data_IF_797535060826
#
_entry.id   IF_797535060826
#
_cell.length_a   1.000
_cell.length_b   1.000
_cell.length_c   1.000
_cell.angle_alpha   90.00
_cell.angle_beta   90.00
_cell.angle_gamma   90.00
#
_symmetry.space_group_name_H-M   'P 1'
#
loop_
_entity.id
_entity.type
_entity.pdbx_description
1 polymer ?
#
# COMPACT_ATOMS: atom_id res chain seq x y z
N UNK A 1 -40.05 5.42 25.64
CA UNK A 1 -40.14 4.06 25.53
C UNK A 1 -39.85 3.70 24.31
N UNK A 2 -40.19 4.55 22.81
CA UNK A 2 -39.89 4.08 21.63
C UNK A 2 -38.47 3.87 21.41
N UNK A 3 -37.78 4.62 21.67
CA UNK A 3 -36.11 4.53 21.26
C UNK A 3 -35.14 3.35 21.24
N UNK A 4 -36.11 2.92 22.95
CA UNK A 4 -35.00 1.78 23.18
C UNK A 4 -35.40 0.70 22.78
N UNK A 5 -37.04 0.71 22.40
CA UNK A 5 -37.15 -0.52 21.54
C UNK A 5 -36.53 -0.67 20.48
N UNK A 6 -36.39 0.54 19.86
CA UNK A 6 -35.76 0.56 17.91
C UNK A 6 -34.06 0.49 18.65
N UNK A 7 -33.79 0.45 19.56
CA UNK A 7 -32.34 -0.05 19.82
C UNK A 7 -32.34 -1.63 20.07
N UNK A 8 -32.93 -2.18 20.95
CA UNK A 8 -33.28 -3.36 20.89
C UNK A 8 -33.34 -4.24 19.86
N UNK A 9 -34.16 -3.34 18.86
CA UNK A 9 -34.78 -4.48 17.35
C UNK A 9 -33.16 -4.20 16.64
N UNK A 10 -32.54 -2.58 16.23
CA UNK A 10 -31.62 -2.79 15.60
C UNK A 10 -30.49 -4.08 16.25
N UNK A 11 -30.23 -3.97 17.74
CA UNK A 11 -29.10 -4.85 18.38
C UNK A 11 -29.49 -6.67 17.98
N UNK A 12 -30.94 -6.79 18.21
CA UNK A 12 -31.00 -8.06 17.74
C UNK A 12 -31.17 -8.74 16.27
N UNK A 13 -31.23 -7.70 15.60
CA UNK A 13 -31.09 -7.48 14.44
C UNK A 13 -29.57 -8.18 13.43
N UNK A 14 -28.51 -7.28 14.51
CA UNK A 14 -27.20 -7.34 14.20
C UNK A 14 -26.91 -8.59 14.50
N UNK A 15 -27.31 -9.53 15.74
CA UNK A 15 -26.93 -10.60 16.33
C UNK A 15 -27.47 -11.98 15.27
N UNK A 16 -28.59 -11.57 15.34
CA UNK A 16 -29.05 -12.81 14.06
C UNK A 16 -28.90 -12.68 12.65
N UNK A 17 -28.31 -11.72 12.53
CA UNK A 17 -27.89 -11.84 11.05
C UNK A 17 -26.69 -10.47 10.87
N UNK A 18 -25.64 -11.27 11.00
CA UNK A 18 -24.33 -10.95 11.10
C UNK A 18 -23.92 -10.29 9.63
N UNK A 19 -24.64 -10.79 8.78
CA UNK A 19 -24.27 -10.81 6.94
C UNK A 19 -26.00 -11.00 6.71
N UNK A 20 -26.05 -9.51 5.81
CA UNK A 20 -27.34 -9.32 5.53
C UNK A 20 -29.05 -8.56 6.39
N UNK A 21 -28.55 -8.49 7.65
CA UNK A 21 -30.09 -7.92 8.59
C UNK A 21 -30.67 -6.93 8.12
N UNK A 22 -31.91 -7.33 8.58
CA UNK A 22 -32.69 -6.52 8.08
C UNK A 22 -33.15 -5.24 8.37
N UNK A 23 -33.02 -4.18 6.80
CA UNK A 23 -32.59 -2.84 6.84
C UNK A 23 -33.59 -2.17 7.73
N UNK A 24 -33.42 -0.97 7.78
CA UNK A 24 -34.13 0.13 8.82
C UNK A 24 -34.77 0.61 7.51
N UNK A 25 -34.57 0.89 6.78
CA UNK A 25 -35.62 1.61 5.65
C UNK A 25 -35.01 0.69 4.14
N UNK A 26 -36.32 -0.33 3.99
CA UNK A 26 -35.92 -0.85 2.16
C UNK A 26 -35.83 0.40 1.43
N UNK A 27 -35.02 -0.02 0.67
CA UNK A 27 -34.37 0.56 -0.17
C UNK A 27 -34.28 -0.07 -1.51
N UNK A 28 -34.50 0.37 -2.92
CA UNK A 28 -34.35 -0.19 -4.10
C UNK A 28 -32.74 -1.29 -4.09
N UNK A 29 -31.54 -0.85 -3.01
CA UNK A 29 -30.65 -1.52 -2.97
C UNK A 29 -30.57 -2.86 -2.41
N UNK A 30 -29.42 -3.73 -2.95
CA UNK A 30 -29.25 -4.67 -2.11
C UNK A 30 -28.63 -4.97 -1.51
N UNK A 31 -27.19 -4.57 -0.98
CA UNK A 31 -26.18 -4.12 -0.05
C UNK A 31 -26.63 -3.39 1.05
N UNK A 32 -26.57 -3.89 2.17
CA UNK A 32 -27.01 -3.62 3.47
C UNK A 32 -25.42 -3.59 4.14
N UNK A 33 -25.25 -2.62 4.58
CA UNK A 33 -24.21 -2.39 5.86
C UNK A 33 -24.63 -1.72 7.42
N UNK A 34 -24.10 -2.59 7.96
CA UNK A 34 -23.81 -2.20 9.24
C UNK A 34 -23.51 -0.96 10.00
N UNK A 35 -23.69 0.10 10.93
CA UNK A 35 -23.24 1.19 11.35
C UNK A 35 -22.97 0.61 12.98
N UNK A 36 -21.94 1.20 13.15
CA UNK A 36 -21.24 0.41 14.71
C UNK A 36 -21.31 1.32 15.78
N UNK A 37 -22.22 1.81 15.85
CA UNK A 37 -22.49 2.89 16.84
C UNK A 37 -23.99 2.36 17.47
N UNK A 38 -24.87 2.40 16.03
CA UNK A 38 -26.15 2.07 16.87
C UNK A 38 -26.65 0.62 16.21
N UNK A 39 -25.75 -0.24 15.57
CA UNK A 39 -26.30 -1.45 15.14
C UNK A 39 -27.32 -1.55 14.03
N UNK A 40 -27.58 -0.69 13.60
CA UNK A 40 -28.87 -0.85 12.36
C UNK A 40 -28.18 -0.96 11.61
N UNK A 41 -29.01 -1.55 10.13
CA UNK A 41 -28.69 -1.66 8.76
C UNK A 41 -28.54 -0.83 7.59
N UNK A 42 -28.15 -0.11 6.85
CA UNK A 42 -28.12 0.98 6.05
C UNK A 42 -27.91 0.65 4.69
N UNK A 43 -28.48 1.22 3.87
CA UNK A 43 -28.22 1.31 2.43
C UNK A 43 -26.43 1.32 2.20
N UNK A 44 -25.50 0.67 1.61
CA UNK A 44 -24.15 0.58 1.80
C UNK A 44 -24.03 1.89 1.03
N UNK A 45 -25.40 2.56 0.05
CA UNK A 45 -24.84 4.03 -0.85
C UNK A 45 -25.18 4.88 0.39
N UNK A 46 -25.97 4.78 1.42
CA UNK A 46 -26.65 5.98 2.20
C UNK A 46 -25.74 5.89 4.00
N UNK A 47 -25.08 4.89 3.89
CA UNK A 47 -24.83 4.91 5.11
C UNK A 47 -23.69 6.15 6.01
N UNK A 48 -23.21 6.95 5.12
CA UNK A 48 -22.69 8.09 5.14
C UNK A 48 -23.69 9.35 5.15
N UNK A 49 -24.71 9.86 4.94
CA UNK A 49 -26.15 10.26 5.67
C UNK A 49 -26.05 9.87 6.64
N UNK A 50 -26.48 8.33 7.06
CA UNK A 50 -26.21 8.33 8.26
C UNK A 50 -25.76 8.79 9.82
N UNK A 51 -24.53 8.06 8.94
CA UNK A 51 -23.45 8.47 10.30
C UNK A 51 -23.29 9.88 10.79
N UNK A 52 -23.56 10.75 9.87
CA UNK A 52 -23.59 12.08 10.12
C UNK A 52 -24.25 12.75 11.21
N UNK A 53 -25.74 11.86 11.63
CA UNK A 53 -26.50 12.06 12.65
C UNK A 53 -26.56 11.41 13.30
N UNK A 54 -25.99 9.92 13.45
CA UNK A 54 -25.87 9.21 14.07
C UNK A 54 -24.76 9.19 14.98
N UNK A 55 -23.19 9.38 14.52
CA UNK A 55 -22.26 9.52 15.51
C UNK A 55 -21.86 10.95 15.83
N UNK A 56 -21.72 11.41 17.05
CA UNK A 56 -21.59 13.23 17.74
C UNK A 56 -19.82 12.94 17.20
N UNK A 57 -19.15 11.67 17.04
CA UNK A 57 -17.87 12.06 16.12
C UNK A 57 -17.75 11.87 14.71
N UNK A 58 -17.31 12.71 14.50
CA UNK A 58 -17.39 12.92 12.75
C UNK A 58 -16.31 12.25 12.03
N UNK A 59 -15.27 11.71 12.82
CA UNK A 59 -14.17 11.25 12.66
C UNK A 59 -13.75 9.89 11.59
N UNK A 60 -14.52 9.62 11.07
CA UNK A 60 -14.58 8.46 9.91
C UNK A 60 -14.33 8.77 8.51
N UNK A 61 -12.93 8.93 7.88
CA UNK A 61 -12.78 9.16 6.50
C UNK A 61 -13.76 8.23 5.73
N UNK A 62 -14.24 6.91 6.08
CA UNK A 62 -14.65 6.18 5.35
C UNK A 62 -15.36 5.21 5.70
N UNK A 63 -16.56 5.58 5.93
CA UNK A 63 -18.28 4.86 6.61
C UNK A 63 -18.65 3.98 6.22
N UNK A 64 -18.27 3.27 5.41
CA UNK A 64 -18.56 1.78 4.13
C UNK A 64 -17.25 1.19 4.90
N UNK A 65 -16.07 1.35 4.41
CA UNK A 65 -15.39 0.74 5.42
C UNK A 65 -15.27 0.22 6.67
N UNK A 66 -15.75 1.45 6.97
CA UNK A 66 -15.83 0.81 9.00
C UNK A 66 -16.84 -0.17 8.88
N UNK A 67 -17.94 -0.41 8.38
CA UNK A 67 -19.01 -0.70 8.32
C UNK A 67 -18.68 -2.41 7.57
N UNK A 68 -18.11 -2.46 7.00
CA UNK A 68 -17.90 -3.41 6.60
C UNK A 68 -16.88 -4.35 7.50
N UNK A 69 -16.12 -3.24 7.90
CA UNK A 69 -14.88 -4.16 8.99
C UNK A 69 -16.02 -4.59 10.18
N UNK A 70 -17.02 -4.02 10.39
CA UNK A 70 -18.01 -4.53 11.92
C UNK A 70 -18.20 -5.81 11.21
N UNK A 71 -18.77 -6.06 10.17
CA UNK A 71 -19.11 -7.49 9.64
C UNK A 71 -18.52 -8.44 10.25
N UNK A 72 -16.68 -8.39 9.99
CA UNK A 72 -15.85 -9.29 10.14
C UNK A 72 -15.16 -9.39 11.75
N UNK A 73 -15.70 -8.33 12.50
CA UNK A 73 -15.19 -8.53 13.87
C UNK A 73 -14.93 -9.28 14.73
N UNK A 74 -16.38 -10.22 14.73
CA UNK A 74 -16.18 -11.50 15.44
C UNK A 74 -15.42 -12.66 14.70
N UNK A 75 -14.75 -12.51 13.40
CA UNK A 75 -13.56 -13.74 13.60
C UNK A 75 -12.24 -13.34 14.15
N UNK A 76 -11.42 -14.35 14.44
CA UNK A 76 -10.01 -14.20 15.01
C UNK A 76 -9.46 -14.39 13.67
N UNK A 77 -8.89 -12.99 14.17
CA UNK A 77 -7.92 -11.97 12.72
C UNK A 77 -6.69 -11.66 13.72
N UNK A 78 -5.56 -11.52 13.17
CA UNK A 78 -4.63 -10.80 13.80
C UNK A 78 -4.97 -9.51 14.34
N UNK A 79 -4.56 -8.92 15.00
CA UNK A 79 -4.79 -7.67 15.64
C UNK A 79 -4.28 -6.36 14.52
N UNK A 80 -3.09 -6.65 14.48
CA UNK A 80 -2.54 -5.70 13.50
C UNK A 80 -2.61 -5.23 12.05
N UNK A 81 -3.32 -6.62 11.75
CA UNK A 81 -3.78 -6.72 10.32
C UNK A 81 -5.25 -5.90 10.20
N UNK A 82 -6.04 -6.44 11.13
CA UNK A 82 -7.11 -5.90 11.42
C UNK A 82 -7.58 -4.31 11.59
N UNK A 83 -6.07 -3.76 12.47
CA UNK A 83 -6.22 -2.20 13.16
C UNK A 83 -5.22 -1.30 11.67
N UNK A 84 -4.16 -1.85 10.62
CA UNK A 84 -3.57 -1.29 9.81
C UNK A 84 -3.91 -1.30 8.29
N UNK A 85 -4.04 -2.73 7.94
CA UNK A 85 -4.96 -3.10 6.36
C UNK A 85 -5.79 -2.86 6.36
N UNK A 86 -7.02 -3.33 7.43
CA UNK A 86 -8.48 -3.05 6.94
C UNK A 86 -9.03 -2.51 6.74
N UNK A 87 -8.68 -0.94 7.25
CA UNK A 87 -9.03 0.31 7.24
C UNK A 87 -8.92 1.04 5.66
N UNK A 88 -7.35 0.41 5.56
CA UNK A 88 -6.94 1.21 4.15
C UNK A 88 -7.91 0.07 2.89
N UNK A 89 -8.16 -1.29 2.92
CA UNK A 89 -8.73 -2.01 1.92
C UNK A 89 -10.24 -1.07 2.21
N UNK A 90 -10.65 -1.49 0.78
CA UNK A 90 -12.20 -1.06 0.28
C UNK A 90 -13.43 -2.02 0.40
N UNK A 91 -13.96 -1.10 0.54
CA UNK A 91 -15.42 -1.79 1.16
C UNK A 91 -16.62 -2.51 0.19
N UNK A 92 -15.67 -2.83 -1.20
CA UNK A 92 -16.17 -3.83 -1.75
C UNK A 92 -16.09 -5.64 -2.01
N UNK A 93 -16.91 -5.89 -2.58
CA UNK A 93 -17.00 -7.57 -2.43
C UNK A 93 -16.10 -8.64 -2.01
N UNK A 94 -15.20 -7.60 -3.26
CA UNK A 94 -13.88 -8.57 -3.07
C UNK A 94 -13.01 -8.01 -1.45
N UNK A 95 -13.82 -7.19 -1.26
CA UNK A 95 -12.77 -6.78 0.07
C UNK A 95 -13.03 -7.51 1.08
N UNK A 96 -14.68 -7.66 1.39
CA UNK A 96 -14.86 -8.90 2.05
C UNK A 96 -14.99 -10.12 1.97
N UNK A 97 -14.79 -10.99 0.90
CA UNK A 97 -14.37 -12.07 0.46
C UNK A 97 -12.92 -12.52 1.29
N UNK A 98 -12.22 -11.14 0.84
CA UNK A 98 -10.60 -11.49 1.73
C UNK A 98 -10.59 -11.21 2.94
N UNK A 99 -11.38 -10.49 3.67
CA UNK A 99 -11.26 -10.39 5.26
C UNK A 99 -12.06 -11.71 5.67
N UNK A 100 -13.31 -12.16 5.21
CA UNK A 100 -13.46 -13.79 6.09
C UNK A 100 -12.76 -14.89 5.77
N UNK A 101 -11.87 -14.85 4.70
CA UNK A 101 -10.70 -15.72 4.00
C UNK A 101 -9.67 -15.71 5.46
N UNK A 102 -9.79 -17.10 6.13
CA UNK A 102 -8.62 -17.26 7.23
C UNK A 102 -6.94 -17.35 6.53
N UNK A 103 -7.12 -17.97 5.61
CA UNK A 103 -5.95 -18.24 4.83
C UNK A 103 -5.41 -16.90 4.32
N UNK A 104 -6.13 -16.03 4.07
CA UNK A 104 -5.57 -14.90 2.66
C UNK A 104 -5.37 -13.91 4.27
N UNK A 105 -6.08 -14.18 5.32
CA UNK A 105 -5.85 -13.07 6.15
C UNK A 105 -4.17 -13.52 7.08
N UNK A 106 -4.60 -14.84 6.97
CA UNK A 106 -3.16 -15.27 7.84
C UNK A 106 -1.62 -14.63 6.84
N UNK A 107 -2.16 -15.10 5.48
CA UNK A 107 -1.09 -14.92 4.28
C UNK A 107 -0.93 -13.00 4.36
N UNK A 108 -1.94 -12.46 4.70
CA UNK A 108 -1.58 -10.68 4.74
C UNK A 108 -0.86 -10.13 5.97
N UNK A 109 -1.06 -11.22 7.34
CA UNK A 109 -0.40 -11.17 8.54
C UNK A 109 0.96 -11.63 8.58
N UNK A 110 1.51 -12.03 7.53
CA UNK A 110 2.44 -12.86 7.43
C UNK A 110 3.81 -11.83 6.72
N UNK A 111 2.67 -11.26 5.63
CA UNK A 111 3.09 -9.93 4.69
C UNK A 111 4.04 -9.12 5.48
N UNK A 112 3.00 -8.73 6.36
CA UNK A 112 3.13 -7.01 7.48
C UNK A 112 4.19 -7.14 8.32
N UNK A 113 4.40 -8.29 8.96
CA UNK A 113 4.96 -9.07 10.38
C UNK A 113 6.99 -8.56 9.33
N UNK A 114 7.04 -9.58 8.24
CA UNK A 114 8.20 -9.35 7.11
C UNK A 114 8.81 -7.55 6.33
N UNK A 115 7.02 -7.28 6.30
CA UNK A 115 7.07 -5.95 5.52
C UNK A 115 7.11 -4.28 6.84
N UNK A 116 7.49 -4.12 7.55
CA UNK A 116 6.95 -3.27 8.42
C UNK A 116 6.58 -1.85 8.43
N UNK A 117 6.90 -1.46 6.96
CA UNK A 117 7.02 0.18 6.87
C UNK A 117 5.48 0.34 6.05
N UNK A 118 4.83 1.47 6.44
CA UNK A 118 3.65 1.68 6.50
C UNK A 118 3.26 2.09 5.38
N UNK A 119 3.96 1.64 4.17
CA UNK A 119 3.64 2.18 2.71
C UNK A 119 3.05 0.28 2.31
N UNK A 120 3.90 -0.59 2.29
CA UNK A 120 3.61 -2.00 2.42
C UNK A 120 1.85 -2.64 3.08
N UNK A 121 1.52 -1.91 3.90
CA UNK A 121 -0.50 -2.21 4.50
C UNK A 121 -0.73 -2.11 2.91
N UNK A 122 -1.00 -0.92 1.74
CA UNK A 122 -1.40 -0.96 0.76
C UNK A 122 -0.87 -1.94 -0.41
N UNK A 123 -0.04 -2.36 -0.20
CA UNK A 123 0.98 -3.53 -1.22
C UNK A 123 0.17 -5.35 -0.36
N UNK A 124 -0.08 -5.24 0.93
CA UNK A 124 -1.03 -6.22 1.48
C UNK A 124 -2.20 -5.86 1.32
N UNK A 125 -2.91 -5.49 1.38
CA UNK A 125 -3.90 -4.66 0.84
C UNK A 125 -4.59 -5.71 -0.23
N UNK A 126 -3.41 -4.92 -1.59
CA UNK A 126 -3.42 -5.23 -3.33
C UNK A 126 -3.60 -7.06 -3.07
N UNK A 127 -2.42 -7.49 -2.26
CA UNK A 127 -2.61 -8.88 -2.62
C UNK A 127 -3.42 -10.21 -1.83
N UNK A 128 -4.25 -9.29 -0.84
CA UNK A 128 -5.48 -9.94 0.14
C UNK A 128 -6.46 -10.24 -1.12
N UNK A 129 -6.74 -9.16 -2.00
CA UNK A 129 -7.63 -8.51 -3.24
C UNK A 129 -7.33 -9.24 -4.10
N UNK A 130 -6.27 -9.56 -4.66
CA UNK A 130 -5.66 -10.54 -5.16
C UNK A 130 -5.87 -12.01 -5.29
N UNK A 131 -5.70 -12.51 -4.21
CA UNK A 131 -6.62 -13.74 -3.79
C UNK A 131 -7.80 -14.47 -3.56
N UNK A 132 -7.92 -12.83 -3.42
CA UNK A 132 -10.21 -13.37 -3.23
C UNK A 132 -10.84 -13.04 -4.64
N UNK A 133 -10.04 -12.38 -5.11
CA UNK A 133 -10.53 -13.04 -6.92
C UNK A 133 -10.50 -14.11 -7.21
N UNK A 134 -9.28 -14.82 -6.65
CA UNK A 134 -9.04 -16.17 -7.42
C UNK A 134 -10.15 -16.48 -6.87
N UNK A 135 -10.59 -16.84 -5.56
CA UNK A 135 -11.49 -17.69 -4.53
C UNK A 135 -12.99 -17.35 -5.41
N UNK A 136 -13.05 -16.38 -5.53
CA UNK A 136 -14.52 -16.18 -6.92
C UNK A 136 -14.18 -16.97 -7.90
N UNK A 137 -13.47 -16.91 -8.15
CA UNK A 137 -12.90 -17.65 -9.97
C UNK A 137 -13.06 -18.85 -9.60
N UNK A 138 -12.30 -19.31 -8.85
CA UNK A 138 -12.58 -20.55 -8.40
C UNK A 138 -13.98 -21.22 -8.31
N UNK A 139 -14.83 -20.56 -7.61
CA UNK A 139 -15.96 -20.67 -6.93
C UNK A 139 -16.81 -20.68 -7.90
N UNK A 140 -16.37 -20.23 -9.38
CA UNK A 140 -17.52 -19.86 -9.95
C UNK A 140 -17.18 -21.46 -11.04
N UNK A 141 -15.91 -21.73 -11.54
CA UNK A 141 -15.88 -22.99 -12.30
C UNK A 141 -16.06 -24.54 -10.74
N UNK A 142 -15.79 -23.94 -10.20
CA UNK A 142 -16.02 -25.54 -8.95
C UNK A 142 -16.29 -25.27 -7.71
N UNK A 143 -18.27 -25.49 -7.53
CA UNK A 143 -19.09 -24.93 -6.55
C UNK A 143 -18.43 -25.54 -5.28
N UNK A 144 -18.02 -26.42 -5.36
CA UNK A 144 -17.04 -27.25 -3.87
C UNK A 144 -16.24 -26.15 -3.38
N UNK A 145 -15.84 -25.80 -4.06
CA UNK A 145 -14.51 -24.38 -3.37
C UNK A 145 -15.19 -23.22 -2.29
N UNK A 146 -15.10 -23.45 -1.39
CA UNK A 146 -15.66 -22.36 -0.33
C UNK A 146 -14.73 -21.00 -0.15
N UNK A 147 -13.61 -21.53 0.37
CA UNK A 147 -12.42 -20.33 0.57
C UNK A 147 -11.17 -20.87 -0.13
N UNK A 148 -9.87 -19.68 -0.14
CA UNK A 148 -8.39 -20.48 -0.75
C UNK A 148 -7.79 -21.51 -0.11
N UNK A 149 -8.44 -22.22 0.83
CA UNK A 149 -7.75 -23.24 1.36
C UNK A 149 -8.30 -24.77 0.85
N UNK A 150 -9.95 -24.83 0.35
CA UNK A 150 -10.48 -25.35 -0.31
C UNK A 150 -9.98 -25.59 -2.18
N UNK A 151 -9.71 -24.76 -2.71
CA UNK A 151 -9.12 -24.49 -3.40
C UNK A 151 -7.39 -25.43 -4.09
N UNK A 152 -7.15 -24.84 -2.59
CA UNK A 152 -5.31 -25.52 -2.76
C UNK A 152 -5.09 -27.00 -3.12
N UNK A 153 -5.74 -27.71 -4.38
CA UNK A 153 -5.55 -29.34 -4.11
C UNK A 153 -5.25 -29.74 -5.82
N UNK A 154 -3.76 -30.59 -5.77
CA UNK A 154 -3.32 -30.63 -7.59
C UNK A 154 -4.32 -30.77 -8.09
N UNK A 155 -5.67 -31.36 -7.71
CA UNK A 155 -6.96 -31.81 -8.94
C UNK A 155 -7.05 -30.45 -9.79
N UNK A 156 -7.02 -28.94 -8.88
CA UNK A 156 -7.55 -27.54 -9.32
C UNK A 156 -6.46 -26.97 -10.10
N UNK A 157 -4.83 -27.44 -10.29
CA UNK A 157 -4.15 -26.45 -10.99
C UNK A 157 -4.22 -26.52 -11.96
N UNK A 158 -5.04 -26.91 -13.24
CA UNK A 158 -5.48 -25.93 -14.38
C UNK A 158 -6.47 -25.15 -14.61
N UNK A 159 -7.49 -25.42 -12.87
CA UNK A 159 -8.17 -24.47 -13.04
C UNK A 159 -8.09 -22.83 -12.22
N UNK A 160 -6.82 -23.20 -10.88
CA UNK A 160 -6.30 -21.55 -10.80
C UNK A 160 -5.19 -20.98 -12.19
N UNK A 161 -4.77 -22.01 -13.30
CA UNK A 161 -4.34 -21.28 -13.95
C UNK A 161 -5.08 -20.68 -14.90
N UNK A 162 -6.82 -20.67 -14.76
CA UNK A 162 -7.61 -20.47 -15.48
C UNK A 162 -8.29 -19.36 -15.21
N UNK A 163 -8.49 -19.27 -14.21
CA UNK A 163 -8.55 -18.60 -13.02
C UNK A 163 -7.69 -17.29 -13.22
N UNK A 164 -6.70 -17.62 -12.89
CA UNK A 164 -5.65 -16.90 -13.18
C UNK A 164 -5.57 -15.44 -14.45
N UNK A 165 -5.91 -16.49 -15.96
CA UNK A 165 -6.19 -15.96 -17.23
C UNK A 165 -7.20 -15.06 -16.70
N UNK A 166 -8.25 -15.75 -16.33
CA UNK A 166 -9.78 -15.03 -16.60
C UNK A 166 -9.54 -13.59 -15.69
N UNK A 167 -8.80 -13.37 -14.09
CA UNK A 167 -8.46 -12.53 -13.24
C UNK A 167 -7.83 -11.03 -14.31
N UNK A 168 -7.09 -12.04 -14.93
CA UNK A 168 -5.83 -11.17 -15.58
C UNK A 168 -6.30 -10.12 -16.97
N UNK A 169 -7.64 -10.83 -17.38
CA UNK A 169 -8.38 -10.42 -18.27
C UNK A 169 -7.41 -10.81 -19.63
N UNK A 170 -6.80 -12.52 -19.97
CA UNK A 170 -6.83 -12.59 -21.09
C UNK A 170 -7.76 -12.74 -22.36
N UNK A 171 -6.68 -12.20 -23.64
CA UNK A 171 -7.81 -12.01 -24.56
C UNK A 171 -7.43 -13.28 -25.85
N UNK A 172 -8.07 -13.88 -25.68
CA UNK A 172 -7.88 -15.49 -26.49
C UNK A 172 -7.47 -15.11 -27.98
N UNK A 173 -8.48 -14.01 -28.88
CA UNK A 173 -8.24 -13.54 -30.18
C UNK A 173 -6.68 -13.05 -30.35
N UNK A 174 -6.04 -12.15 -28.93
CA UNK A 174 -4.88 -11.59 -29.17
C UNK A 174 -3.56 -12.13 -28.53
N UNK A 175 -4.15 -12.93 -27.62
CA UNK A 175 -3.02 -14.04 -26.95
C UNK A 175 -2.71 -12.99 -25.93
N UNK A 176 -3.12 -12.42 -25.39
CA UNK A 176 -2.08 -11.30 -24.46
C UNK A 176 -3.60 -10.99 -23.04
N UNK A 177 -2.25 -10.96 -22.38
CA UNK A 177 -3.07 -9.70 -21.04
C UNK A 177 -3.23 -8.37 -20.71
N UNK A 178 -4.67 -8.22 -20.36
CA UNK A 178 -4.90 -7.05 -20.15
C UNK A 178 -4.09 -6.45 -19.00
N UNK A 179 -3.64 -7.43 -17.88
CA UNK A 179 -3.60 -7.22 -16.85
C UNK A 179 -1.89 -8.28 -16.09
N UNK A 180 -1.08 -8.45 -17.32
CA UNK A 180 0.10 -9.32 -17.08
C UNK A 180 0.88 -9.48 -15.76
N UNK A 181 1.03 -8.33 -15.02
CA UNK A 181 2.17 -7.70 -13.65
C UNK A 181 0.98 -8.84 -13.06
N UNK A 182 -0.73 -9.02 -12.92
CA UNK A 182 -1.22 -9.95 -12.13
C UNK A 182 -0.47 -11.50 -11.67
N UNK A 183 -0.49 -11.84 -13.17
CA UNK A 183 -0.10 -13.38 -13.55
C UNK A 183 0.80 -13.57 -12.63
N UNK A 184 2.10 -12.60 -13.27
CA UNK A 184 3.76 -12.99 -12.46
C UNK A 184 3.08 -12.73 -10.65
N UNK A 185 2.13 -12.32 -9.90
CA UNK A 185 2.07 -12.16 -8.56
C UNK A 185 1.43 -13.37 -8.19
N UNK A 186 1.02 -13.72 -8.74
CA UNK A 186 -0.38 -15.02 -8.14
C UNK A 186 0.43 -15.59 -7.45
N UNK A 187 1.21 -16.83 -8.86
CA UNK A 187 2.44 -18.01 -8.26
C UNK A 187 3.17 -17.94 -7.39
N UNK A 188 3.59 -16.87 -7.20
CA UNK A 188 4.07 -16.55 -5.78
C UNK A 188 3.66 -16.11 -4.74
N UNK A 189 2.37 -16.15 -4.58
CA UNK A 189 1.31 -15.69 -3.84
C UNK A 189 0.76 -16.94 -2.84
N UNK A 190 0.14 -17.41 -4.15
CA UNK A 190 -0.39 -19.09 -4.32
C UNK A 190 0.72 -19.67 -3.06
N UNK A 191 1.94 -19.82 -3.93
CA UNK A 191 2.92 -20.85 -3.25
C UNK A 191 3.50 -20.55 -1.32
N UNK A 192 2.85 -18.84 -1.28
CA UNK A 192 2.78 -18.36 0.34
C UNK A 192 1.92 -19.23 0.80
N UNK A 193 0.34 -18.87 0.39
CA UNK A 193 -0.70 -19.44 0.86
C UNK A 193 -0.52 -21.43 1.15
N UNK A 194 0.54 -22.36 0.12
CA UNK A 194 0.19 -23.31 0.62
C UNK A 194 1.13 -23.65 2.15
N UNK A 195 2.30 -22.47 1.58
CA UNK A 195 3.47 -22.87 2.73
C UNK A 195 2.72 -22.61 4.30
N UNK A 196 1.77 -21.28 4.21
CA UNK A 196 0.95 -20.85 5.25
C UNK A 196 -0.36 -22.03 5.94
N UNK A 197 -0.70 -22.95 4.58
CA UNK A 197 -1.56 -24.06 5.30
C UNK A 197 -0.90 -25.62 5.80
N UNK A 198 -0.14 -25.22 5.42
CA UNK A 198 0.85 -26.56 5.44
C UNK A 198 1.33 -26.10 7.36
N UNK A 199 1.91 -25.19 7.41
CA UNK A 199 2.36 -24.80 8.91
C UNK A 199 0.79 -24.69 9.57
N UNK A 200 -0.15 -24.35 9.06
CA UNK A 200 -1.63 -24.22 9.98
C UNK A 200 -2.09 -25.53 10.49
N UNK A 201 -1.48 -26.64 9.46
CA UNK A 201 -1.61 -28.06 9.61
C UNK A 201 -1.15 -28.60 10.58
N UNK A 202 0.50 -28.26 10.62
CA UNK A 202 1.55 -28.85 11.23
C UNK A 202 1.21 -28.61 13.00
N UNK A 203 0.84 -26.96 13.15
CA UNK A 203 0.53 -26.47 14.36
C UNK A 203 -0.40 -26.69 15.25
N UNK A 204 -1.33 -27.61 15.14
CA UNK A 204 -2.51 -27.93 15.27
C UNK A 204 -2.55 -29.12 16.44
N UNK A 205 -2.07 -28.54 17.85
CA UNK A 205 -1.36 -29.03 19.14
C UNK A 205 -2.34 -30.19 19.23
N UNK A 206 -3.64 -30.49 19.01
CA UNK A 206 -4.36 -31.44 19.37
C UNK A 206 -4.44 -32.46 17.65
N UNK A 207 -3.50 -32.90 16.62
CA UNK A 207 -3.52 -33.73 15.56
C UNK A 207 -2.74 -34.37 15.43
N UNK A 208 -2.27 -35.38 16.24
CA UNK A 208 -1.58 -35.81 16.10
C UNK A 208 -1.52 -36.66 14.43
N UNK A 209 -0.49 -36.34 13.21
CA UNK A 209 -0.42 -37.10 12.21
C UNK A 209 -1.52 -38.14 11.87
N UNK A 210 -3.04 -37.25 12.00
CA UNK A 210 -4.07 -38.72 11.19
C UNK A 210 -3.46 -38.99 9.39
N UNK A 211 -3.66 -39.89 9.20
CA UNK A 211 -3.60 -40.50 7.66
C UNK A 211 -4.46 -39.13 6.95
N UNK A 212 -5.46 -38.29 7.18
CA UNK A 212 -6.19 -37.40 6.45
C UNK A 212 -5.43 -36.34 6.13
N UNK A 213 -4.72 -35.90 7.75
CA UNK A 213 -4.00 -34.63 7.92
C UNK A 213 -2.83 -34.99 6.38
N UNK A 214 -2.43 -35.83 6.43
CA UNK A 214 -1.00 -36.51 6.04
C UNK A 214 -1.14 -36.30 4.40
N UNK A 215 -2.35 -36.98 3.91
CA UNK A 215 -2.79 -36.77 2.77
C UNK A 215 -3.21 -35.32 1.99
N UNK A 216 -3.55 -34.34 2.98
CA UNK A 216 -4.04 -33.03 2.86
C UNK A 216 -2.21 -32.30 2.27
N UNK A 217 -1.74 -32.41 3.51
CA UNK A 217 0.09 -31.87 3.62
C UNK A 217 0.39 -32.20 2.11
N UNK A 218 0.10 -33.88 1.75
CA UNK A 218 1.31 -34.34 0.65
C UNK A 218 0.54 -33.47 -0.77
N UNK A 219 -1.09 -33.24 -0.82
CA UNK A 219 -1.52 -32.81 -1.89
C UNK A 219 -1.14 -30.96 -2.23
N UNK A 220 -1.03 -30.63 -0.93
CA UNK A 220 -0.52 -29.42 -1.24
C UNK A 220 0.87 -28.93 -1.65
N UNK A 221 1.76 -30.14 -0.99
CA UNK A 221 3.28 -30.29 -1.32
C UNK A 221 3.02 -30.35 -2.67
N UNK A 222 2.24 -31.13 -3.56
CA UNK A 222 2.46 -31.73 -5.14
C UNK A 222 2.10 -30.53 -5.51
N UNK A 223 0.72 -29.39 -5.03
CA UNK A 223 0.19 -28.48 -5.96
C UNK A 223 1.38 -27.64 -6.30
N UNK A 224 2.79 -27.18 -4.85
CA UNK A 224 3.81 -26.17 -4.72
C UNK A 224 4.82 -26.53 -5.78
N UNK A 225 4.70 -27.64 -6.08
CA UNK A 225 5.64 -28.49 -7.22
C UNK A 225 5.26 -28.04 -8.90
N UNK A 226 3.99 -28.56 -8.31
CA UNK A 226 3.45 -28.16 -10.43
C UNK A 226 3.36 -26.37 -10.20
N UNK A 227 3.53 -25.65 -9.16
CA UNK A 227 3.28 -24.20 -9.71
C UNK A 227 4.62 -23.74 -10.09
N UNK A 228 5.58 -24.37 -8.94
CA UNK A 228 7.65 -24.25 -9.66
C UNK A 228 7.76 -24.49 -10.98
N UNK A 229 7.13 -25.80 -11.25
CA UNK A 229 7.66 -26.56 -12.60
C UNK A 229 6.47 -25.65 -13.58
N UNK A 230 5.66 -25.34 -13.63
CA UNK A 230 4.12 -25.42 -14.86
C UNK A 230 4.12 -23.97 -14.98
N UNK A 231 3.88 -23.42 -13.96
CA UNK A 231 3.30 -21.96 -14.07
C UNK A 231 4.27 -20.75 -14.82
N UNK A 232 5.39 -20.95 -14.64
CA UNK A 232 6.00 -20.68 -16.04
C UNK A 232 5.36 -20.44 -17.48
N UNK A 233 5.72 -21.61 -17.77
CA UNK A 233 4.93 -21.98 -19.30
C UNK A 233 3.92 -21.78 -19.61
N UNK A 234 3.10 -22.36 -18.58
CA UNK A 234 1.70 -21.93 -19.10
C UNK A 234 0.71 -20.36 -18.75
N UNK A 235 1.23 -19.72 -17.78
CA UNK A 235 1.23 -18.78 -18.19
C UNK A 235 2.33 -17.45 -17.40
N UNK A 236 3.28 -17.55 -17.53
CA UNK A 236 4.10 -16.56 -16.42
C UNK A 236 4.98 -15.75 -17.91
N UNK A 237 5.61 -16.78 -18.68
CA UNK A 237 6.18 -16.30 -19.92
C UNK A 237 5.56 -15.37 -20.47
N UNK A 238 4.65 -15.76 -21.00
CA UNK A 238 3.89 -14.93 -21.92
C UNK A 238 3.33 -13.60 -21.30
N UNK A 239 2.80 -13.50 -19.81
CA UNK A 239 2.27 -12.20 -19.16
C UNK A 239 3.58 -11.31 -19.01
N UNK A 240 4.88 -12.01 -18.85
CA UNK A 240 6.58 -11.17 -19.12
C UNK A 240 6.74 -11.14 -20.23
N UNK A 241 6.14 -11.20 -21.44
CA UNK A 241 6.87 -10.99 -23.14
C UNK A 241 6.01 -9.11 -23.15
N UNK A 242 4.59 -9.91 -22.53
CA UNK A 242 3.42 -8.58 -22.98
C UNK A 242 3.81 -7.09 -21.82
N UNK A 243 4.44 -7.97 -20.56
CA UNK A 243 5.45 -6.33 -20.09
C UNK A 243 5.82 -5.53 -20.84
N UNK A 244 6.98 -6.64 -21.53
CA UNK A 244 8.23 -5.87 -22.24
C UNK A 244 7.69 -5.33 -23.51
N UNK A 245 6.94 -5.65 -24.33
CA UNK A 245 6.10 -5.49 -25.10
C UNK A 245 5.32 -4.38 -25.37
N UNK A 246 4.46 -4.36 -23.87
CA UNK A 246 4.24 -2.92 -23.37
C UNK A 246 5.29 -1.67 -22.64
N UNK A 247 6.15 -2.57 -22.59
CA UNK A 247 7.24 -1.28 -22.18
C UNK A 247 8.47 -0.53 -23.24
N UNK A 248 8.44 -1.44 -24.88
CA UNK A 248 9.22 -0.97 -25.61
C UNK A 248 7.92 0.10 -26.36
N UNK A 249 6.81 -0.65 -26.51
CA UNK A 249 5.69 0.80 -26.68
C UNK A 249 5.43 1.77 -26.43
N UNK A 250 6.00 2.05 -25.11
CA UNK A 250 6.10 3.01 -24.18
C UNK A 250 6.87 4.30 -24.59
N UNK A 251 6.27 5.25 -25.49
CA UNK A 251 6.62 6.48 -25.57
C UNK A 251 7.87 7.10 -24.49
N UNK A 252 8.75 7.24 -24.77
CA UNK A 252 9.65 7.64 -23.22
C UNK A 252 9.40 9.41 -23.47
N UNK A 253 8.77 9.96 -23.07
CA UNK A 253 9.39 11.43 -23.13
C UNK A 253 10.20 11.76 -22.58
N UNK A 254 11.34 11.88 -22.43
CA UNK A 254 12.37 12.99 -22.38
C UNK A 254 11.99 14.62 -22.02
N UNK A 255 12.12 15.15 -21.19
CA UNK A 255 12.24 16.52 -20.81
C UNK A 255 13.64 17.16 -21.37
N UNK A 256 13.11 17.92 -22.29
CA UNK A 256 14.46 19.04 -23.25
C UNK A 256 15.24 19.59 -22.22
N UNK A 257 16.39 20.16 -22.25
CA UNK A 257 17.12 21.11 -21.08
C UNK A 257 16.45 22.55 -20.97
N UNK A 258 15.99 22.65 -22.28
CA UNK A 258 15.00 23.63 -21.94
C UNK A 258 14.33 24.11 -21.08
N UNK A 259 13.21 23.14 -20.97
CA UNK A 259 12.17 22.91 -20.33
C UNK A 259 12.65 22.68 -18.33
N UNK A 260 13.43 22.08 -18.87
CA UNK A 260 14.33 21.62 -16.97
C UNK A 260 14.80 23.25 -16.91
N UNK A 261 15.22 23.92 -17.54
CA UNK A 261 15.57 25.17 -16.50
C UNK A 261 14.35 26.34 -16.55
N UNK A 262 13.50 26.28 -17.43
CA UNK A 262 12.31 26.78 -17.24
C UNK A 262 11.81 26.34 -15.78
N UNK A 263 11.74 25.18 -15.55
CA UNK A 263 10.81 24.69 -14.24
C UNK A 263 11.91 25.10 -13.17
N UNK A 264 13.18 24.89 -12.90
CA UNK A 264 14.32 25.36 -12.23
C UNK A 264 13.59 26.85 -11.53
N UNK A 265 13.56 27.52 -12.88
CA UNK A 265 13.73 28.47 -12.37
C UNK A 265 12.97 29.17 -11.58
N UNK A 266 11.17 28.41 -12.36
CA UNK A 266 9.88 28.69 -11.53
C UNK A 266 10.25 28.09 -10.31
N UNK A 267 10.70 26.85 -9.75
CA UNK A 267 10.98 26.68 -8.40
C UNK A 267 12.10 27.67 -7.14
N UNK A 268 12.87 28.15 -7.93
CA UNK A 268 13.73 29.13 -7.38
C UNK A 268 12.76 30.44 -6.95
N UNK A 269 12.01 30.95 -7.93
CA UNK A 269 11.38 32.15 -7.60
C UNK A 269 10.09 31.54 -6.68
N UNK A 270 9.37 30.47 -6.92
CA UNK A 270 8.62 30.28 -5.54
C UNK A 270 9.26 29.91 -4.48
N UNK A 271 10.55 29.59 -4.52
CA UNK A 271 10.99 29.54 -2.86
C UNK A 271 11.08 30.62 -2.40
N UNK A 272 12.00 31.53 -3.10
CA UNK A 272 12.19 32.76 -2.72
C UNK A 272 10.78 33.79 -2.32
N UNK A 273 10.38 34.03 -3.38
CA UNK A 273 8.56 34.39 -2.93
C UNK A 273 8.55 33.69 -1.08
N UNK A 274 8.33 32.70 -0.91
CA UNK A 274 8.04 31.62 0.15
C UNK A 274 8.77 32.39 1.47
N UNK A 275 10.15 32.39 1.08
CA UNK A 275 11.34 32.84 2.16
C UNK A 275 10.20 33.91 2.60
N UNK A 276 10.86 35.13 1.70
CA UNK A 276 9.98 36.82 1.91
C UNK A 276 8.56 36.61 2.70
N UNK A 277 7.64 35.63 2.31
CA UNK A 277 6.37 35.42 2.74
C UNK A 277 6.62 35.14 4.36
N UNK A 278 7.64 34.03 4.47
CA UNK A 278 8.02 33.58 6.23
C UNK A 278 8.61 34.39 6.95
N UNK A 279 9.83 35.11 6.32
CA UNK A 279 10.29 36.13 6.85
C UNK A 279 9.49 37.65 7.09
N UNK A 280 8.24 37.83 6.35
CA UNK A 280 7.10 38.62 7.28
C UNK A 280 6.25 37.92 8.22
N UNK A 281 5.89 36.63 7.95
CA UNK A 281 4.82 35.82 9.00
C UNK A 281 5.48 34.82 8.83
N UNK A 282 6.24 34.28 10.20
CA UNK A 282 7.09 33.24 10.73
C UNK A 282 5.79 32.05 10.72
N UNK A 283 4.65 31.97 11.02
CA UNK A 283 3.41 30.77 11.21
C UNK A 283 2.85 31.19 9.61
N UNK A 284 3.11 31.29 8.74
CA UNK A 284 2.68 31.00 7.57
C UNK A 284 2.73 29.79 6.96
N UNK A 285 2.25 28.71 7.23
CA UNK A 285 2.04 27.64 6.93
C UNK A 285 2.28 27.49 5.49
N UNK A 286 1.50 28.05 4.45
CA UNK A 286 1.57 28.09 2.97
C UNK A 286 2.53 28.12 1.85
N UNK A 287 3.04 29.47 2.80
CA UNK A 287 4.67 29.34 2.48
C UNK A 287 5.78 28.58 2.91
N UNK A 288 5.26 27.98 3.54
CA UNK A 288 6.28 26.76 4.29
C UNK A 288 6.32 25.40 3.19
N UNK A 289 5.10 25.56 3.00
CA UNK A 289 4.55 23.90 2.53
C UNK A 289 5.40 24.42 1.07
N UNK A 290 4.93 25.93 0.36
CA UNK A 290 5.64 26.24 -0.91
C UNK A 290 6.90 25.73 -1.28
N UNK A 291 7.80 26.42 -0.06
CA UNK A 291 9.21 26.20 0.18
C UNK A 291 9.89 24.85 0.25
N UNK A 292 8.98 24.04 0.68
CA UNK A 292 9.04 22.26 1.19
C UNK A 292 9.20 21.79 -0.14
N UNK A 293 8.11 21.67 -0.87
CA UNK A 293 7.65 21.40 -1.66
C UNK A 293 9.13 21.44 -3.05
N UNK A 294 9.22 22.91 -3.24
CA UNK A 294 10.17 23.35 -4.45
C UNK A 294 11.68 22.99 -3.86
N UNK A 295 12.14 22.79 -3.03
CA UNK A 295 13.01 21.87 -2.22
C UNK A 295 13.08 20.65 -2.59
N UNK A 296 12.03 20.29 -2.03
CA UNK A 296 11.95 18.62 -3.13
C UNK A 296 11.82 18.17 -4.27
N UNK A 297 11.09 19.22 -4.96
CA UNK A 297 11.20 18.99 -6.61
C UNK A 297 12.83 19.17 -6.89
N UNK A 298 13.72 19.54 -6.46
CA UNK A 298 14.87 20.30 -7.02
C UNK A 298 15.62 19.16 -6.78
N UNK A 299 15.65 18.83 -5.89
CA UNK A 299 16.61 17.56 -5.03
C UNK A 299 16.14 16.35 -5.94
N UNK A 300 14.78 16.07 -6.32
CA UNK A 300 14.34 14.92 -7.12
C UNK A 300 15.27 15.57 -8.56
N UNK A 301 14.73 16.43 -9.09
CA UNK A 301 15.53 16.80 -10.06
C UNK A 301 17.24 16.82 -10.67
N UNK A 302 17.42 17.28 -9.61
CA UNK A 302 18.96 17.23 -9.34
C UNK A 302 19.57 15.58 -9.28
N UNK A 303 18.87 14.67 -8.38
CA UNK A 303 19.31 13.70 -8.40
C UNK A 303 18.58 12.37 -8.96
N UNK A 304 17.85 12.39 -10.26
CA UNK A 304 16.52 11.90 -10.91
C UNK A 304 16.49 11.00 -10.08
N UNK A 305 16.08 10.85 -9.08
CA UNK A 305 15.83 9.53 -8.13
C UNK A 305 14.17 9.36 -8.21
N UNK A 306 13.73 8.56 -7.72
CA UNK A 306 12.46 7.62 -7.30
C UNK A 306 11.98 9.18 -6.18
N UNK A 307 10.71 9.66 -6.39
CA UNK A 307 10.35 10.28 -5.25
C UNK A 307 10.07 9.70 -3.75
N UNK A 308 10.26 8.18 -4.20
CA UNK A 308 9.53 7.39 -2.74
C UNK A 308 10.87 7.34 -2.01
N UNK A 309 12.36 7.08 -1.87
CA UNK A 309 13.27 7.34 -1.57
C UNK A 309 13.17 8.72 -0.99
N UNK A 310 13.32 9.69 -1.25
CA UNK A 310 12.97 10.82 -1.24
C UNK A 310 12.58 11.52 -0.13
N UNK A 311 10.81 11.00 -0.13
CA UNK A 311 10.35 11.55 0.75
C UNK A 311 10.23 10.77 2.51
N UNK A 312 10.60 9.90 1.89
CA UNK A 312 11.30 9.19 3.53
C UNK A 312 12.80 9.48 3.92
N UNK A 313 13.15 10.63 3.61
CA UNK A 313 14.68 11.13 4.34
C UNK A 313 13.77 11.46 5.86
N UNK A 314 14.74 10.78 6.79
CA UNK A 314 15.05 10.78 7.78
C UNK A 314 15.25 12.35 8.44
N UNK A 315 15.14 13.11 8.98
CA UNK A 315 15.51 14.23 9.88
C UNK A 315 16.65 14.35 9.97
N UNK A 316 16.74 13.58 11.78
CA UNK A 316 17.75 13.28 12.02
C UNK A 316 19.23 12.86 11.08
N UNK A 317 19.20 12.37 10.23
CA UNK A 317 20.21 12.08 8.87
C UNK A 317 20.69 13.32 8.40
N UNK A 318 19.65 14.26 7.95
CA UNK A 318 19.87 15.42 8.07
C UNK A 318 21.19 16.48 8.90
N UNK A 319 20.22 16.32 10.14
CA UNK A 319 21.17 16.79 11.15
C UNK A 319 22.24 16.56 11.62
N UNK A 320 22.61 15.31 11.53
CA UNK A 320 23.67 15.07 12.14
C UNK A 320 24.69 15.41 11.36
N UNK A 321 24.59 15.74 10.02
CA UNK A 321 25.45 15.91 8.99
C UNK A 321 25.70 17.44 8.87
N UNK A 322 25.08 18.31 9.86
CA UNK A 322 25.31 19.79 9.97
C UNK A 322 26.37 19.66 11.05
N UNK A 323 25.73 18.97 11.68
CA UNK A 323 27.45 19.04 13.32
C UNK A 323 28.58 18.30 13.14
N UNK A 324 28.49 17.42 11.66
CA UNK A 324 29.93 16.70 11.68
C UNK A 324 30.48 17.41 10.87
N UNK A 325 31.87 18.10 11.08
CA UNK A 325 32.79 18.41 10.41
C UNK A 325 32.77 17.53 8.58
N UNK A 326 33.04 19.14 7.76
CA UNK A 326 32.92 18.41 6.27
C UNK A 326 33.76 16.90 5.91
N UNK A 327 33.53 15.73 5.68
CA UNK A 327 33.73 14.84 5.63
C UNK A 327 34.47 15.17 4.30
N UNK A 328 35.83 14.96 3.98
CA UNK A 328 36.10 15.23 2.90
C UNK A 328 35.95 13.24 2.50
N UNK A 329 35.33 12.99 1.40
CA UNK A 329 35.38 12.09 1.16
C UNK A 329 36.60 11.53 0.39
N UNK A 330 37.35 11.13 1.01
CA UNK A 330 39.23 10.60 -0.01
C UNK A 330 39.16 9.20 -0.43
N UNK A 331 38.01 8.53 0.46
CA UNK A 331 37.95 7.34 -0.49
C UNK A 331 37.36 7.16 -2.13
N UNK A 332 36.49 8.36 -2.68
CA UNK A 332 36.50 8.34 -3.68
C UNK A 332 37.45 9.24 -4.73
N UNK A 333 38.38 9.93 -4.06
CA UNK A 333 39.03 10.85 -5.09
C UNK A 333 39.28 9.72 -6.05
N UNK A 334 40.08 8.69 -5.96
CA UNK A 334 40.70 8.09 -6.99
C UNK A 334 40.09 7.64 -8.60
N UNK A 335 38.88 7.46 -8.23
CA UNK A 335 37.60 7.03 -8.83
C UNK A 335 36.94 8.00 -9.42
N UNK A 336 37.14 9.25 -9.22
CA UNK A 336 36.37 10.44 -9.63
C UNK A 336 37.16 11.35 -10.60
N UNK A 337 36.90 12.04 -11.95
CA UNK A 337 37.44 13.16 -12.48
C UNK A 337 37.78 14.11 -12.01
N UNK A 338 39.10 15.20 -12.10
CA UNK A 338 39.50 16.77 -11.78
C UNK A 338 37.87 17.79 -11.49
N UNK A 339 37.02 17.25 -12.74
CA UNK A 339 35.42 18.08 -12.76
C UNK A 339 35.12 17.76 -12.03
N UNK A 340 34.50 16.47 -11.98
CA UNK A 340 33.43 16.06 -11.04
C UNK A 340 34.10 16.24 -9.15
N UNK A 341 35.05 16.08 -9.05
CA UNK A 341 35.85 16.61 -7.88
C UNK A 341 35.89 18.00 -7.30
N UNK A 342 35.81 18.97 -8.33
CA UNK A 342 35.38 20.34 -8.09
C UNK A 342 33.70 20.71 -8.45
N UNK A 343 33.48 19.59 -8.81
CA UNK A 343 31.58 19.79 -8.44
C UNK A 343 30.67 19.08 -7.26
N UNK A 344 31.86 17.89 -6.47
CA UNK A 344 31.43 17.44 -5.53
C UNK A 344 31.73 18.36 -4.14
N UNK A 345 32.53 19.12 -4.36
CA UNK A 345 32.95 20.16 -3.27
C UNK A 345 31.84 21.31 -2.95
N UNK A 346 31.16 21.32 -4.24
CA UNK A 346 29.84 21.90 -4.34
C UNK A 346 28.42 21.61 -3.51
N UNK A 347 28.63 20.07 -3.65
CA UNK A 347 27.29 19.28 -3.21
C UNK A 347 27.71 18.80 -1.63
N UNK A 348 26.63 18.75 -1.12
CA UNK A 348 26.59 18.06 -0.12
C UNK A 348 26.07 16.50 -0.45
N UNK A 349 26.94 15.57 -0.02
CA UNK A 349 25.86 14.48 -0.26
C UNK A 349 25.87 13.82 0.82
N UNK A 350 24.34 12.90 0.88
CA UNK A 350 24.06 11.88 2.31
C UNK A 350 23.62 10.89 1.59
N UNK A 351 24.38 9.67 1.97
CA UNK A 351 23.72 8.10 2.11
C UNK A 351 22.26 7.82 3.13
N UNK A 352 21.57 7.77 2.03
CA UNK A 352 19.94 6.94 2.65
C UNK A 352 19.99 5.35 2.26
N UNK A 353 18.87 4.92 3.11
CA UNK A 353 18.57 3.70 3.01
C UNK A 353 17.65 3.27 1.73
N UNK A 354 18.30 3.01 0.85
CA UNK A 354 16.91 2.69 -0.49
C UNK A 354 16.75 1.04 -0.44
N UNK A 355 16.33 0.68 -1.49
CA UNK A 355 15.84 -0.91 -1.63
C UNK A 355 16.72 -1.85 -1.74
N UNK A 356 16.17 -2.98 -0.71
CA UNK A 356 16.67 -3.89 0.24
C UNK A 356 18.07 -3.49 0.68
N UNK A 357 17.75 -2.44 2.02
CA UNK A 357 19.35 -2.32 2.58
C UNK A 357 20.27 -1.65 1.94
N UNK A 358 20.51 -1.11 0.53
CA UNK A 358 21.27 -0.88 0.28
C UNK A 358 21.51 1.10 -0.27
N UNK A 359 22.52 1.06 0.28
CA UNK A 359 22.53 2.72 0.56
C UNK A 359 22.33 3.18 -0.93
N UNK A 360 21.98 4.55 -0.99
CA UNK A 360 21.69 5.68 -1.99
C UNK A 360 21.84 6.83 -1.58
N UNK A 361 22.89 7.29 -2.61
CA UNK A 361 23.77 8.73 -1.78
C UNK A 361 22.68 10.04 -2.47
N UNK A 362 22.61 10.89 -2.05
CA UNK A 362 21.19 12.16 -2.48
C UNK A 362 22.32 13.36 -2.37
N UNK A 363 22.28 13.79 -3.24
CA UNK A 363 23.48 15.33 -3.16
C UNK A 363 22.66 16.46 -3.49
N UNK A 364 22.64 17.55 -2.35
CA UNK A 364 22.31 18.93 -2.39
C UNK A 364 23.26 19.94 -2.95
N UNK A 365 22.50 20.85 -3.75
CA UNK A 365 23.21 21.95 -4.25
C UNK A 365 23.40 23.14 -3.13
N UNK A 366 24.25 23.84 -3.20
CA UNK A 366 24.61 24.88 -1.93
C UNK A 366 23.16 25.69 -1.90
N UNK A 367 22.62 26.27 -3.05
CA UNK A 367 21.03 27.12 -2.83
C UNK A 367 20.40 26.11 -2.27
N UNK A 368 19.92 24.78 -2.19
CA UNK A 368 19.34 23.55 -1.79
C UNK A 368 19.61 23.42 -0.20
N UNK A 369 20.57 23.81 0.17
CA UNK A 369 21.00 23.81 1.59
C UNK A 369 21.02 25.09 2.56
N UNK A 370 20.72 26.05 1.81
CA UNK A 370 20.60 27.36 2.06
C UNK A 370 19.11 27.39 2.52
N UNK A 371 17.79 27.18 1.64
CA UNK A 371 16.65 27.04 1.68
C UNK A 371 16.63 26.40 2.69
N UNK A 372 17.26 24.65 2.78
CA UNK A 372 16.92 23.95 3.85
C UNK A 372 16.94 24.28 5.28
N UNK A 373 18.12 25.45 5.42
CA UNK A 373 18.71 25.74 6.50
C UNK A 373 17.60 26.98 6.84
N UNK A 374 16.66 27.26 6.29
CA UNK A 374 15.46 28.19 6.48
C UNK A 374 14.20 27.17 7.15
N UNK A 375 14.33 26.56 6.11
CA UNK A 375 13.15 25.34 6.43
C UNK A 375 13.30 24.21 7.90
N UNK A 376 14.55 24.47 8.11
CA UNK A 376 14.77 24.08 9.53
C UNK A 376 14.29 24.94 10.07
N UNK A 377 14.72 26.38 10.12
CA UNK A 377 14.45 27.69 11.22
C UNK A 377 13.50 27.54 11.58
N UNK A 378 12.02 27.54 10.52
CA UNK A 378 10.93 28.08 10.89
C UNK A 378 9.96 26.60 11.14
N UNK A 379 10.92 25.01 11.26
CA UNK A 379 10.29 23.98 11.28
C UNK A 379 9.25 23.76 12.67
N UNK A 380 9.62 24.30 13.69
CA UNK A 380 9.43 23.97 15.13
C UNK A 380 8.03 24.79 15.18
N UNK A 381 8.19 26.04 14.81
CA UNK A 381 6.97 27.30 14.83
C UNK A 381 5.41 26.79 14.29
N UNK A 382 5.87 25.79 12.88
CA UNK A 382 4.94 25.42 11.95
C UNK A 382 4.40 24.15 12.19
N UNK A 383 5.16 22.92 12.19
CA UNK A 383 4.64 21.85 12.65
C UNK A 383 4.35 21.46 13.90
N UNK A 384 2.55 21.15 13.46
CA UNK A 384 1.87 20.76 14.46
C UNK A 384 2.11 19.16 15.44
N UNK A 385 3.09 18.72 14.86
CA UNK A 385 3.77 17.35 15.38
C UNK A 385 5.08 17.08 15.15
N UNK A 386 5.59 16.34 16.07
CA UNK A 386 6.73 16.17 15.60
C UNK A 386 7.21 15.02 14.44
N UNK A 387 7.51 15.35 13.53
CA UNK A 387 7.59 14.63 12.11
C UNK A 387 9.06 14.29 11.64
N UNK A 388 8.96 12.81 11.50
CA UNK A 388 10.47 12.13 11.46
C UNK A 388 11.19 12.72 10.31
N UNK A 389 10.35 13.36 9.28
CA UNK A 389 11.24 13.24 8.03
C UNK A 389 11.54 14.80 7.72
N UNK A 390 12.96 14.86 6.58
CA UNK A 390 13.42 16.05 6.38
C UNK A 390 11.99 16.68 5.50
N UNK A 391 11.42 16.32 4.24
CA UNK A 391 10.43 16.62 3.94
C UNK A 391 8.87 16.12 4.46
N UNK A 392 8.25 16.41 5.56
CA UNK A 392 7.61 16.58 6.16
C UNK A 392 6.42 16.98 6.27
N UNK A 393 4.84 16.43 6.13
CA UNK A 393 3.71 17.45 6.11
C UNK A 393 3.77 17.97 7.46
N UNK A 394 3.41 19.50 6.93
CA UNK A 394 2.92 20.02 8.71
C UNK A 394 2.13 19.68 9.44
N UNK A 395 1.17 19.53 8.71
CA UNK A 395 0.00 18.78 9.72
C UNK A 395 -0.31 17.72 10.04
N UNK A 396 0.48 16.63 9.90
CA UNK A 396 0.08 15.09 10.15
C UNK A 396 1.77 14.61 9.94
N UNK A 397 1.79 13.79 11.35
CA UNK A 397 2.95 12.77 11.44
C UNK A 397 3.51 11.75 9.85
N UNK A 398 3.22 12.53 8.63
CA UNK A 398 3.93 11.51 7.64
C UNK A 398 4.17 12.26 6.46
N UNK A 399 5.17 11.60 6.01
CA UNK A 399 6.06 12.48 5.03
C UNK A 399 5.05 13.34 4.00
N UNK A 400 5.59 14.32 3.05
CA UNK A 400 5.00 14.64 2.11
C UNK A 400 4.69 13.33 0.82
N UNK A 401 3.85 13.34 -0.02
CA UNK A 401 3.22 12.87 -1.11
C UNK A 401 4.31 12.68 -2.21
N UNK A 402 5.21 12.73 -2.85
CA UNK A 402 6.40 12.98 -3.65
C UNK A 402 5.15 12.53 -4.85
N UNK A 403 4.74 12.08 -5.08
CA UNK A 403 3.34 12.08 -6.31
C UNK A 403 2.46 13.07 -7.11
N UNK A 404 2.37 13.55 -5.25
CA UNK A 404 0.96 14.94 -5.81
C UNK A 404 1.69 16.27 -5.91
N UNK A 405 3.07 15.87 -5.68
CA UNK A 405 3.57 17.40 -5.99
C UNK A 405 4.19 17.30 -7.26
#
# INVERSE_FOLDING_TARGET
>A
MKELFNALRKKGNYLDNCEGGKPIKKHKDTKYLPCSDCLGFYSSKNIWKHRKTCCKNLKAVKPQVEAQNFLVRHLKIDPQLRNTVFPRTGADEISLIAKKDFLICAFAARYIEVHREKHFINVASRKMREMAKIVIEMKNMVPSVKNLFDSLKRQYYDNLVMATKNIAKYDNAKENYGAPTLVLNIGTSLKQCCEIAVLHILKRKNIAQTLETASVEADIKTLVNLIEAHWKYDISSQASQDLNIKRWNKVTIVPLASDLKLLKDYLIKVANNSIIALNKNSNDQKAYTNLLETVFCRVVLLNRERPGELQRFPLHTYVATLEAESTTYEEFSEAVSETERILMRNFKRIVIRGKRGRGVAVLFSKDVQDHLQILLKYRDGIMRTQNPYLFGNPTVSEPITGYKI
#
